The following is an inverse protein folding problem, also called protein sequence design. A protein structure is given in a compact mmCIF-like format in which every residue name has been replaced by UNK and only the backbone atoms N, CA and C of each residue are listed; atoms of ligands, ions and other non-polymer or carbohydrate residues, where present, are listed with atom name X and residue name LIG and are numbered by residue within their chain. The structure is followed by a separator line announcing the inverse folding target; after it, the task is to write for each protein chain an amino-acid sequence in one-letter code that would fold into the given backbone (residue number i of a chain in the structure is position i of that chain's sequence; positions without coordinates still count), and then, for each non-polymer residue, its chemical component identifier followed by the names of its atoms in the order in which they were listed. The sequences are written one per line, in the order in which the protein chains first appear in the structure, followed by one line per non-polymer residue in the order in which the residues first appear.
data_IF_844117325515
#
_entry.id   IF_844117325515
#
_cell.length_a   1.000
_cell.length_b   1.000
_cell.length_c   1.000
_cell.angle_alpha   90.00
_cell.angle_beta   90.00
_cell.angle_gamma   90.00
#
_symmetry.space_group_name_H-M   'P 1'
#
loop_
_entity.id
_entity.type
_entity.pdbx_description
1 polymer ?
#
# COMPACT_ATOMS: atom_id res chain seq x y z
N UNK A 1 -1.34 -1.43 -19.64
CA UNK A 1 -2.60 -0.99 -20.51
C UNK A 1 -3.59 -2.21 -19.25
N UNK A 2 -3.03 -3.52 -18.85
CA UNK A 2 -3.70 -4.60 -18.12
C UNK A 2 -4.41 -3.56 -16.56
N UNK A 3 -3.55 -2.92 -15.55
CA UNK A 3 -4.05 -2.45 -14.37
C UNK A 3 -5.12 -1.39 -15.04
N UNK A 4 -5.16 -0.90 -15.63
CA UNK A 4 -6.78 0.67 -16.02
C UNK A 4 -7.78 -0.72 -16.55
N UNK A 5 -7.56 -1.80 -17.39
CA UNK A 5 -8.90 -2.72 -18.08
C UNK A 5 -9.05 -3.35 -16.39
N UNK A 6 -8.55 -3.41 -15.64
CA UNK A 6 -8.89 -4.44 -13.70
C UNK A 6 -9.35 -3.70 -13.42
N UNK A 7 -8.84 -2.43 -13.06
CA UNK A 7 -9.62 -1.22 -11.93
C UNK A 7 -11.07 -1.15 -13.09
N UNK A 8 -11.38 -0.88 -13.80
CA UNK A 8 -12.25 -0.13 -14.85
C UNK A 8 -13.43 -1.21 -14.49
N UNK A 9 -12.80 -2.72 -14.69
CA UNK A 9 -13.74 -3.86 -14.52
C UNK A 9 -13.81 -4.06 -13.21
N UNK A 10 -13.25 -3.97 -12.46
CA UNK A 10 -13.59 -3.77 -10.93
C UNK A 10 -14.95 -2.60 -10.53
N UNK A 11 -14.46 -1.51 -10.77
CA UNK A 11 -15.77 -0.28 -10.55
C UNK A 11 -17.44 -1.04 -11.54
N UNK A 12 -16.79 -1.88 -12.23
CA UNK A 12 -18.31 -2.31 -12.71
C UNK A 12 -18.71 -3.73 -12.18
N UNK A 13 -17.76 -4.29 -11.37
CA UNK A 13 -18.56 -5.37 -10.49
C UNK A 13 -18.80 -4.96 -9.44
N UNK A 14 -17.95 -3.94 -8.71
CA UNK A 14 -18.45 -3.69 -6.94
C UNK A 14 -18.31 -1.72 -7.28
N UNK A 15 -19.70 -1.45 -7.74
CA UNK A 15 -19.59 0.02 -7.99
C UNK A 15 -19.44 0.47 -6.06
N UNK A 16 -20.15 -0.75 -5.15
CA UNK A 16 -20.00 -0.24 -3.66
C UNK A 16 -19.03 0.12 -3.00
N UNK A 17 -17.69 -0.45 -3.99
CA UNK A 17 -16.62 -0.30 -3.16
C UNK A 17 -16.12 1.09 -3.49
N UNK A 18 -16.73 1.72 -4.66
CA UNK A 18 -15.98 2.97 -5.16
C UNK A 18 -16.49 4.15 -4.09
N UNK A 19 -16.47 4.15 -2.98
CA UNK A 19 -16.47 5.63 -1.82
C UNK A 19 -15.64 6.16 -0.86
N UNK A 20 -15.61 6.55 -0.13
CA UNK A 20 -14.47 7.26 0.68
C UNK A 20 -14.68 6.23 1.44
N UNK A 21 -15.09 5.39 2.04
CA UNK A 21 -14.51 4.17 3.44
C UNK A 21 -14.29 3.18 3.00
N UNK A 22 -14.06 3.56 1.96
CA UNK A 22 -13.16 2.11 1.13
C UNK A 22 -11.49 2.67 0.46
N UNK A 23 -10.62 1.84 1.37
CA UNK A 23 -9.02 2.12 1.13
C UNK A 23 -8.38 1.28 -0.16
N UNK A 24 -8.01 1.73 -0.59
CA UNK A 24 -7.46 0.87 -1.76
C UNK A 24 -5.91 1.19 -1.82
N UNK A 25 -5.25 0.10 -1.16
CA UNK A 25 -3.85 -0.06 -1.24
C UNK A 25 -2.77 -0.85 -2.23
N UNK A 26 -2.14 0.31 -3.16
CA UNK A 26 -1.33 -0.24 -4.38
C UNK A 26 -0.04 -0.65 -3.91
N UNK A 27 0.72 -1.84 -4.62
CA UNK A 27 2.20 -2.06 -4.10
C UNK A 27 2.82 -1.13 -4.22
N UNK A 28 2.93 -0.34 -5.12
CA UNK A 28 4.05 0.86 -5.30
C UNK A 28 3.44 2.05 -6.17
N UNK A 29 4.04 3.53 -6.03
CA UNK A 29 3.64 4.57 -6.34
C UNK A 29 3.51 4.67 -8.01
N UNK A 30 4.10 4.01 -9.09
CA UNK A 30 3.77 3.94 -10.30
C UNK A 30 2.62 3.51 -10.83
N UNK A 31 2.11 2.55 -9.75
CA UNK A 31 0.46 1.91 -9.74
C UNK A 31 -0.17 2.61 -9.49
N UNK A 32 0.06 3.61 -8.23
CA UNK A 32 -1.24 4.85 -7.98
C UNK A 32 -1.20 5.79 -8.44
N UNK A 33 -0.03 6.17 -9.78
CA UNK A 33 0.25 7.52 -10.69
C UNK A 33 -0.76 6.82 -11.79
N UNK A 34 -0.88 5.64 -11.86
CA UNK A 34 -1.85 5.27 -13.47
C UNK A 34 -3.32 5.52 -13.09
N UNK A 35 -3.25 5.34 -11.55
CA UNK A 35 -5.06 5.51 -11.10
C UNK A 35 -5.26 6.73 -11.54
N UNK A 36 -4.45 7.73 -10.63
CA UNK A 36 -5.03 8.92 -10.63
C UNK A 36 -5.09 9.69 -12.07
N UNK A 37 -4.13 8.97 -13.10
CA UNK A 37 -3.66 9.67 -14.53
C UNK A 37 -5.00 9.19 -14.76
N UNK A 38 -5.87 8.59 -14.76
CA UNK A 38 -6.76 7.77 -15.58
C UNK A 38 -8.34 8.24 -14.76
N UNK A 39 -7.96 9.05 -13.76
CA UNK A 39 -9.27 9.26 -12.86
C UNK A 39 -9.80 8.03 -12.46
N UNK A 40 -9.43 6.46 -11.82
CA UNK A 40 -10.07 5.90 -11.45
C UNK A 40 -10.10 5.75 -10.33
N UNK A 41 -11.23 5.06 -9.42
CA UNK A 41 -11.19 5.01 -8.10
C UNK A 41 -11.94 6.58 -7.70
N UNK A 42 -12.64 7.33 -8.49
CA UNK A 42 -11.97 8.73 -8.02
C UNK A 42 -12.58 9.21 -6.45
N UNK A 43 -13.59 8.39 -6.19
CA UNK A 43 -14.56 8.59 -5.22
C UNK A 43 -13.83 7.63 -3.46
N UNK A 44 -12.86 6.65 -3.71
CA UNK A 44 -12.06 6.30 -2.74
C UNK A 44 -10.49 6.79 -2.49
N UNK A 45 -10.59 6.47 -0.81
CA UNK A 45 -8.79 6.83 -0.89
C UNK A 45 -7.57 5.78 -0.83
N UNK A 46 -6.94 6.34 -1.23
CA UNK A 46 -5.77 5.32 -1.78
C UNK A 46 -4.34 5.48 -1.20
N UNK A 47 -3.79 4.63 -1.12
CA UNK A 47 -2.23 5.06 -0.40
C UNK A 47 -1.58 3.51 -1.28
N UNK A 48 0.04 4.08 -1.24
CA UNK A 48 0.91 3.21 -2.14
C UNK A 48 1.71 2.64 -0.48
N UNK A 49 1.98 1.24 -0.95
CA UNK A 49 3.03 0.81 -0.19
C UNK A 49 4.52 0.64 -0.33
N UNK A 50 4.95 1.06 -1.02
CA UNK A 50 6.26 1.71 -1.63
C UNK A 50 6.90 1.43 -0.91
N UNK A 51 7.04 -0.15 -0.59
CA UNK A 51 8.68 -0.88 0.71
C UNK A 51 8.91 -1.68 -0.41
N UNK A 52 10.10 -2.47 -0.52
CA UNK A 52 10.65 -4.04 -0.87
C UNK A 52 10.99 -4.47 0.17
N UNK A 53 10.25 -5.18 0.26
CA UNK A 53 10.50 -6.76 1.61
C UNK A 53 11.10 -7.91 1.32
N UNK A 54 11.19 -8.11 -0.17
CA UNK A 54 12.08 -9.10 -0.78
C UNK A 54 13.13 -8.90 -0.01
N UNK A 55 13.92 -7.87 0.15
CA UNK A 55 14.95 -7.82 0.29
C UNK A 55 15.54 -6.97 2.04
N UNK A 56 16.64 -7.41 2.28
CA UNK A 56 17.29 -6.83 3.71
C UNK A 56 16.61 -7.37 4.75
N UNK A 57 16.95 -6.98 5.96
CA UNK A 57 16.51 -7.72 7.23
C UNK A 57 15.51 -6.66 7.17
N UNK A 58 14.44 -7.70 8.01
CA UNK A 58 13.48 -6.67 8.98
C UNK A 58 12.98 -7.22 10.30
N UNK A 59 12.45 -6.42 10.91
CA UNK A 59 11.85 -6.85 12.81
C UNK A 59 10.71 -6.76 12.23
N UNK A 60 9.92 -7.30 13.50
CA UNK A 60 8.69 -6.91 14.38
C UNK A 60 8.78 -6.10 15.70
N UNK A 61 7.50 -5.08 16.15
CA UNK A 61 6.60 -5.24 15.44
C UNK A 61 6.64 -4.66 13.61
N UNK A 62 5.94 -4.50 12.84
CA UNK A 62 5.73 -4.25 11.58
C UNK A 62 5.52 -2.35 11.46
N UNK A 63 6.41 -1.41 11.21
CA UNK A 63 6.09 -0.37 11.27
C UNK A 63 6.53 0.42 12.08
N UNK A 64 7.10 -0.38 13.52
CA UNK A 64 7.51 0.59 14.36
C UNK A 64 8.69 0.86 14.00
N UNK A 65 9.30 2.04 15.23
CA UNK A 65 10.74 3.20 15.17
C UNK A 65 11.76 2.30 15.15
N UNK A 66 12.01 1.03 15.51
CA UNK A 66 12.89 -0.25 15.22
C UNK A 66 13.05 -0.58 13.21
N UNK A 67 11.55 -0.74 12.83
CA UNK A 67 11.26 -1.30 11.92
C UNK A 67 11.89 -0.44 10.58
N UNK A 68 11.70 0.73 10.69
CA UNK A 68 11.62 1.91 10.01
C UNK A 68 12.84 2.19 10.03
N UNK A 69 13.66 2.23 10.95
CA UNK A 69 15.47 2.75 11.40
C UNK A 69 15.97 1.28 10.38
N UNK A 70 15.80 -0.01 10.76
CA UNK A 70 16.05 -1.48 9.99
C UNK A 70 15.79 -1.34 8.51
N UNK A 71 14.56 -0.79 7.93
CA UNK A 71 14.39 -0.89 6.89
C UNK A 71 15.05 0.66 6.61
N UNK A 72 15.38 1.73 6.56
CA UNK A 72 15.84 3.16 5.99
C UNK A 72 17.63 2.31 6.10
N UNK A 73 17.80 1.95 6.64
CA UNK A 73 19.26 1.06 6.78
C UNK A 73 20.00 0.66 5.73
N UNK A 74 18.96 -0.65 5.51
CA UNK A 74 18.91 -1.65 4.75
C UNK A 74 18.55 -1.08 2.98
N UNK A 75 18.18 0.15 2.74
CA UNK A 75 17.62 0.55 1.45
C UNK A 75 18.85 2.39 1.33
N UNK A 76 20.47 1.93 2.31
CA UNK A 76 20.84 3.06 2.42
C UNK A 76 20.39 4.62 2.34
N UNK A 77 19.49 4.49 2.96
CA UNK A 77 18.31 5.90 3.12
C UNK A 77 18.62 6.15 4.79
N UNK A 78 18.09 7.43 4.57
CA UNK A 78 18.13 7.85 6.28
C UNK A 78 16.29 7.54 7.05
N UNK A 79 16.42 7.71 8.15
CA UNK A 79 14.94 7.49 8.52
C UNK A 79 13.85 8.40 7.85
N UNK A 80 13.92 9.74 7.71
CA UNK A 80 13.46 10.76 7.48
C UNK A 80 12.90 10.46 5.67
N UNK A 81 13.68 10.39 5.28
CA UNK A 81 13.21 9.77 3.61
C UNK A 81 12.44 8.11 3.43
N UNK A 82 12.72 7.59 4.63
CA UNK A 82 11.79 6.14 5.14
C UNK A 82 10.87 6.92 5.11
N UNK A 83 10.49 7.78 6.11
CA UNK A 83 9.22 7.81 6.52
C UNK A 83 8.49 8.62 5.58
N UNK A 84 9.03 9.62 4.50
CA UNK A 84 8.48 10.20 3.01
C UNK A 84 8.30 9.57 2.28
N UNK A 85 8.84 8.32 2.25
CA UNK A 85 8.59 6.94 0.43
C UNK A 85 7.40 6.42 1.39
N UNK A 86 7.42 5.79 2.46
CA UNK A 86 6.60 4.91 2.81
C UNK A 86 5.38 5.27 3.56
N UNK A 87 5.95 5.23 5.23
CA UNK A 87 4.84 5.69 6.01
C UNK A 87 4.08 7.09 5.66
N UNK A 88 4.58 7.82 4.94
CA UNK A 88 3.85 9.06 4.52
C UNK A 88 2.47 8.65 3.48
N UNK A 89 3.47 7.92 2.53
CA UNK A 89 1.93 7.51 1.57
C UNK A 89 1.00 6.67 2.21
N UNK A 90 1.60 5.97 3.39
CA UNK A 90 0.42 4.54 4.24
C UNK A 90 -0.24 5.15 4.88
N UNK A 91 0.12 6.60 5.14
CA UNK A 91 -0.51 7.29 6.45
C UNK A 91 -2.35 7.07 6.38
N UNK A 92 -2.95 7.26 5.93
CA UNK A 92 -4.39 6.64 5.65
C UNK A 92 -4.61 5.54 6.16
N UNK A 93 -3.86 4.27 6.21
CA UNK A 93 -3.44 3.14 7.06
C UNK A 93 -3.51 3.11 8.08
N UNK A 94 -2.66 3.98 8.60
CA UNK A 94 -2.25 4.06 10.24
C UNK A 94 -3.25 4.94 10.89
N UNK A 95 -3.96 6.49 10.78
CA UNK A 95 -5.14 7.33 10.92
C UNK A 95 -6.37 7.12 11.30
N UNK A 96 -6.54 5.85 10.12
CA UNK A 96 -8.05 5.95 9.70
C UNK A 96 -8.42 4.47 9.94
N UNK A 97 -9.99 4.25 10.49
CA UNK A 97 -10.64 3.05 10.21
C UNK A 97 -11.07 3.15 8.93
N UNK A 98 -11.11 1.45 8.16
CA UNK A 98 -11.92 1.63 6.92
C UNK A 98 -13.15 0.50 7.17
N UNK A 99 -14.32 0.11 6.63
CA UNK A 99 -14.85 -0.44 6.36
C UNK A 99 -14.12 -1.77 5.55
N UNK A 100 -13.93 -1.36 4.89
CA UNK A 100 -12.91 -2.20 3.31
C UNK A 100 -11.43 -2.10 3.04
N UNK A 101 -10.24 -2.73 3.04
CA UNK A 101 -9.33 -2.07 2.30
C UNK A 101 -9.55 -3.37 1.23
N UNK A 102 -9.19 -2.66 -0.02
CA UNK A 102 -8.59 -3.18 -1.33
C UNK A 102 -7.33 -3.40 -1.47
N UNK A 103 -7.14 -4.38 -1.56
CA UNK A 103 -5.41 -4.83 -2.26
C UNK A 103 -4.88 -5.22 -3.40
N UNK A 104 -4.13 -3.98 -3.92
CA UNK A 104 -3.84 -4.27 -5.07
C UNK A 104 -2.38 -4.86 -5.28
N UNK A 105 -2.02 -5.96 -5.48
CA UNK A 105 -0.69 -7.02 -5.52
C UNK A 105 -0.56 -7.63 -6.70
N UNK A 106 0.35 -7.22 -7.23
CA UNK A 106 0.57 -8.25 -8.73
C UNK A 106 0.84 -10.09 -8.31
N UNK A 107 1.14 -10.89 -9.05
CA UNK A 107 1.19 -12.36 -8.72
C UNK A 107 2.72 -12.53 -8.77
N UNK A 108 3.78 -11.75 -8.90
CA UNK A 108 5.39 -11.87 -8.27
C UNK A 108 6.15 -12.04 -6.80
N UNK A 109 6.64 -12.57 -7.19
CA UNK A 109 7.22 -12.90 -5.71
C UNK A 109 7.70 -11.26 -4.87
N UNK A 110 7.51 -9.88 -5.32
CA UNK A 110 7.94 -8.84 -4.96
C UNK A 110 6.78 -8.35 -4.36
N UNK A 111 5.59 -8.52 -4.87
CA UNK A 111 4.19 -7.65 -4.24
C UNK A 111 3.67 -8.72 -3.43
N UNK A 112 4.13 -9.85 -3.87
CA UNK A 112 3.17 -11.64 -2.77
C UNK A 112 4.44 -10.68 -1.33
N UNK A 113 5.10 -10.54 -1.12
CA UNK A 113 5.88 -10.29 0.17
C UNK A 113 5.18 -8.81 0.63
N UNK A 114 5.67 -8.16 0.04
CA UNK A 114 4.70 -6.56 0.18
C UNK A 114 3.54 -7.12 1.37
N UNK A 115 2.29 -7.86 -0.04
CA UNK A 115 1.32 -7.90 0.69
C UNK A 115 1.08 -9.06 2.01
N UNK A 116 2.03 -9.83 2.12
CA UNK A 116 1.91 -10.81 3.05
C UNK A 116 2.60 -10.02 4.72
N UNK A 117 3.65 -8.73 4.35
CA UNK A 117 3.65 -7.56 5.44
C UNK A 117 2.87 -7.14 5.81
N UNK A 118 1.56 -6.18 4.62
CA UNK A 118 0.49 -5.24 5.29
C UNK A 118 -0.61 -6.42 5.83
N UNK A 119 -0.50 -7.70 5.40
CA UNK A 119 -1.62 -8.40 6.09
C UNK A 119 -1.32 -8.62 7.58
N UNK A 120 0.25 -8.95 7.78
CA UNK A 120 0.54 -8.79 8.77
C UNK A 120 0.29 -7.94 9.81
N UNK A 121 0.74 -6.68 8.99
CA UNK A 121 0.58 -5.38 9.74
C UNK A 121 -1.02 -5.37 10.62
N UNK A 122 -2.11 -5.55 9.33
CA UNK A 122 -3.10 -6.06 9.55
C UNK A 122 -3.65 -6.55 10.77
N UNK A 123 -3.57 -7.69 10.40
CA UNK A 123 -3.99 -8.72 11.39
C UNK A 123 -3.48 -8.19 12.88
N UNK A 124 -2.46 -7.93 13.26
CA UNK A 124 -2.60 -6.97 14.40
C UNK A 124 -3.34 -5.93 14.65
N UNK A 125 -3.63 -5.04 13.84
CA UNK A 125 -4.60 -3.67 14.17
C UNK A 125 -5.96 -4.30 14.59
N UNK A 126 -6.26 -5.68 13.97
CA UNK A 126 -7.82 -6.09 14.13
C UNK A 126 -7.28 -6.86 15.88
#
# INVERSE_FOLDING_TARGET
MGLVVEIQRFEKIYPQLVNPETLHVFNGQAMMQVVQENNLLSKSLKASFNEAMCTRATSYPIFDEAFQELRAKGHQSTSDQYQEIVIEHLRPLFEKSFATIVLWFGEDVFCQLNLLTLLAFLNKKN
#
